data_IF_157493667617
#
_entry.id   IF_157493667617
#
_cell.length_a   1.000
_cell.length_b   1.000
_cell.length_c   1.000
_cell.angle_alpha   90.00
_cell.angle_beta   90.00
_cell.angle_gamma   90.00
#
_symmetry.space_group_name_H-M   'P 1'
#
loop_
_entity.id
_entity.type
_entity.pdbx_description
1 polymer ?
#
# COMPACT_ATOMS: atom_id res chain seq x y z
N UNK A 1 -10.06 -22.51 -6.51
CA UNK A 1 -9.37 -22.32 -8.04
C UNK A 1 -7.78 -21.22 -7.91
N UNK A 2 -7.02 -22.62 -7.80
CA UNK A 2 -5.86 -22.48 -7.83
C UNK A 2 -5.66 -21.79 -9.02
N UNK A 3 -5.05 -20.89 -9.57
CA UNK A 3 -5.50 -19.99 -10.48
C UNK A 3 -3.53 -19.91 -11.46
N UNK A 4 -2.72 -20.27 -10.24
CA UNK A 4 -0.93 -20.23 -10.74
C UNK A 4 -0.46 -20.72 -10.11
N UNK A 5 0.36 -22.18 -10.53
CA UNK A 5 1.22 -22.64 -9.76
C UNK A 5 2.95 -22.14 -10.02
N UNK A 6 3.36 -21.59 -9.03
CA UNK A 6 5.14 -21.16 -9.80
C UNK A 6 6.45 -22.61 -9.49
N UNK A 7 6.64 -22.34 -10.77
CA UNK A 7 7.95 -23.44 -11.17
C UNK A 7 9.05 -22.62 -11.26
N UNK A 8 10.43 -22.86 -10.40
CA UNK A 8 11.41 -22.30 -11.22
C UNK A 8 11.54 -22.27 -12.49
N UNK A 9 11.55 -21.24 -13.33
CA UNK A 9 11.83 -20.87 -15.19
C UNK A 9 10.37 -21.57 -15.69
N UNK A 10 9.42 -21.76 -14.70
CA UNK A 10 8.35 -21.63 -15.37
C UNK A 10 7.13 -21.06 -15.14
N UNK A 11 6.19 -20.77 -15.80
CA UNK A 11 5.02 -19.99 -15.04
C UNK A 11 3.54 -20.31 -15.77
N UNK A 12 3.03 -21.38 -15.49
CA UNK A 12 1.89 -21.77 -16.39
C UNK A 12 0.18 -20.76 -15.81
N UNK A 13 -0.42 -21.22 -17.27
CA UNK A 13 -1.42 -19.95 -16.38
C UNK A 13 -2.21 -21.22 -16.76
N UNK A 14 -3.63 -20.21 -16.23
CA UNK A 14 -4.70 -20.73 -16.54
C UNK A 14 -5.40 -20.70 -18.19
N UNK A 15 -6.23 -21.34 -18.33
CA UNK A 15 -6.91 -20.97 -19.88
C UNK A 15 -7.93 -19.66 -19.75
N UNK A 16 -8.41 -19.46 -18.39
CA UNK A 16 -9.09 -17.94 -18.16
C UNK A 16 -8.06 -16.97 -18.45
N UNK A 17 -6.78 -17.15 -17.71
CA UNK A 17 -6.27 -15.50 -17.68
C UNK A 17 -5.56 -15.37 -18.93
N UNK A 18 -4.92 -16.80 -19.39
CA UNK A 18 -4.11 -16.62 -20.56
C UNK A 18 -5.05 -16.11 -22.27
N UNK A 19 -5.68 -16.88 -22.48
CA UNK A 19 -6.71 -17.02 -23.56
C UNK A 19 -8.05 -16.23 -23.58
N UNK A 20 -8.86 -16.21 -22.30
CA UNK A 20 -10.37 -15.77 -22.12
C UNK A 20 -10.64 -14.83 -21.44
N UNK A 21 -9.25 -14.24 -20.76
CA UNK A 21 -9.69 -12.44 -20.13
C UNK A 21 -9.57 -11.55 -21.39
N UNK A 22 -10.48 -10.63 -21.41
CA UNK A 22 -10.58 -9.74 -21.97
C UNK A 22 -9.93 -8.65 -21.60
N UNK A 23 -9.07 -7.93 -22.38
CA UNK A 23 -8.27 -6.33 -22.29
C UNK A 23 -8.89 -5.72 -22.79
N UNK A 24 -9.77 -4.55 -22.35
CA UNK A 24 -10.42 -3.61 -22.78
C UNK A 24 -9.44 -2.22 -23.06
N UNK A 25 -8.35 -1.94 -23.81
CA UNK A 25 -7.71 -1.40 -23.57
C UNK A 25 -8.44 0.42 -23.95
N UNK A 26 -9.38 0.14 -24.64
CA UNK A 26 -10.54 1.40 -25.27
C UNK A 26 -10.84 2.04 -23.96
N UNK A 27 -11.26 1.52 -22.93
CA UNK A 27 -12.01 2.09 -22.17
C UNK A 27 -10.59 2.60 -20.75
N UNK A 28 -10.93 3.85 -20.48
CA UNK A 28 -10.33 4.52 -19.28
C UNK A 28 -10.23 3.70 -18.31
N UNK A 29 -10.73 3.15 -17.75
CA UNK A 29 -11.01 2.04 -16.55
C UNK A 29 -10.20 0.55 -16.97
N UNK A 30 -10.43 0.35 -17.71
CA UNK A 30 -9.62 -1.46 -18.30
C UNK A 30 -8.20 -1.16 -17.63
N UNK A 31 -8.07 -2.25 -16.35
CA UNK A 31 -7.03 -3.05 -15.94
C UNK A 31 -6.51 -4.62 -16.73
N UNK A 32 -5.35 -4.08 -17.14
CA UNK A 32 -4.58 -5.34 -18.45
C UNK A 32 -4.22 -6.09 -17.06
N UNK A 33 -5.00 -7.31 -16.30
CA UNK A 33 -5.40 -8.36 -15.32
C UNK A 33 -4.27 -9.27 -15.81
N UNK A 34 -4.43 -9.65 -17.23
CA UNK A 34 -3.20 -10.87 -17.62
C UNK A 34 -1.80 -9.95 -17.33
N UNK A 35 -1.85 -9.02 -18.01
CA UNK A 35 -0.32 -8.90 -17.83
C UNK A 35 0.25 -8.22 -16.38
N UNK A 36 -0.79 -7.79 -15.43
CA UNK A 36 -0.37 -7.97 -13.61
C UNK A 36 -0.13 -9.06 -13.39
N UNK A 37 -1.15 -10.10 -13.91
CA UNK A 37 -0.76 -11.16 -13.09
C UNK A 37 0.75 -12.08 -13.71
N UNK A 38 0.92 -11.60 -15.13
CA UNK A 38 2.51 -12.32 -15.62
C UNK A 38 3.26 -11.84 -14.70
N UNK A 39 3.68 -10.58 -14.83
CA UNK A 39 4.67 -9.76 -13.95
C UNK A 39 5.00 -10.03 -12.42
N UNK A 40 3.39 -10.72 -12.11
CA UNK A 40 3.84 -11.18 -10.24
C UNK A 40 4.24 -12.56 -10.72
N UNK A 41 3.66 -13.16 -11.67
CA UNK A 41 4.53 -14.69 -11.43
C UNK A 41 6.20 -14.69 -12.08
N UNK A 42 6.13 -14.02 -12.57
CA UNK A 42 7.67 -13.87 -13.44
C UNK A 42 8.62 -13.09 -12.08
N UNK A 43 7.47 -11.99 -11.37
CA UNK A 43 8.65 -11.33 -9.81
C UNK A 43 8.91 -12.68 -9.13
N UNK A 44 7.88 -13.88 -8.56
CA UNK A 44 8.03 -14.84 -7.95
C UNK A 44 9.36 -15.70 -8.34
N UNK A 45 10.11 -15.60 -9.56
CA UNK A 45 11.81 -15.65 -10.20
C UNK A 45 12.91 -16.10 -8.35
N UNK A 46 12.10 -14.77 -8.47
CA UNK A 46 13.53 -13.74 -7.05
C UNK A 46 12.31 -13.78 -6.17
N UNK A 47 11.07 -13.34 -5.59
CA UNK A 47 10.57 -13.32 -4.68
C UNK A 47 9.72 -15.02 -4.16
N UNK A 48 10.43 -15.99 -3.79
CA UNK A 48 9.65 -17.35 -3.18
C UNK A 48 11.16 -18.64 -3.93
N UNK A 49 11.73 -18.33 -4.72
CA UNK A 49 12.12 -19.04 -5.75
C UNK A 49 14.00 -18.84 -5.63
N UNK A 50 14.21 -17.31 -5.54
CA UNK A 50 15.42 -17.22 -4.91
C UNK A 50 15.29 -16.53 -3.55
N UNK A 51 14.52 -16.13 -3.36
CA UNK A 51 14.65 -15.78 -1.75
C UNK A 51 13.63 -16.97 -1.41
N UNK A 52 13.70 -17.57 -0.47
CA UNK A 52 13.25 -18.70 0.59
C UNK A 52 12.91 -18.32 1.97
N UNK A 53 11.21 -17.81 2.56
CA UNK A 53 11.23 -17.65 3.54
C UNK A 53 11.13 -18.53 4.66
N UNK A 54 11.68 -18.77 5.87
CA UNK A 54 11.10 -19.76 6.29
C UNK A 54 9.84 -19.97 6.76
N UNK A 55 9.07 -20.67 7.38
CA UNK A 55 7.74 -21.10 7.75
C UNK A 55 7.29 -20.79 8.90
N UNK A 56 7.46 -19.16 8.77
CA UNK A 56 6.76 -18.44 10.12
C UNK A 56 5.38 -17.17 9.50
N UNK A 57 5.30 -16.92 10.83
CA UNK A 57 4.30 -15.77 10.67
C UNK A 57 4.87 -14.85 9.62
N UNK A 58 3.99 -14.44 8.62
CA UNK A 58 4.77 -13.07 7.80
C UNK A 58 5.66 -13.61 6.79
N UNK A 59 5.75 -15.26 6.30
CA UNK A 59 6.25 -15.40 4.90
C UNK A 59 5.62 -15.23 4.15
N UNK A 60 4.27 -15.05 3.83
CA UNK A 60 4.06 -14.73 2.47
C UNK A 60 3.79 -13.16 2.06
N UNK A 61 4.25 -12.20 2.96
CA UNK A 61 4.92 -10.98 3.10
C UNK A 61 6.29 -11.05 1.95
N UNK A 62 7.09 -11.92 1.79
CA UNK A 62 8.72 -12.26 0.94
C UNK A 62 8.35 -12.26 0.02
N UNK A 63 7.28 -13.47 -0.43
CA UNK A 63 6.71 -13.68 -1.79
C UNK A 63 5.90 -12.83 -2.37
N UNK A 64 4.62 -13.04 -1.91
CA UNK A 64 3.13 -12.07 -2.57
C UNK A 64 3.34 -10.71 -2.49
N UNK A 65 3.84 -10.22 -0.97
CA UNK A 65 4.13 -8.67 -1.22
C UNK A 65 4.93 -7.70 -1.98
N UNK A 66 5.67 -8.55 -2.29
CA UNK A 66 7.16 -7.75 -3.18
C UNK A 66 6.68 -8.60 -4.59
N UNK A 67 6.29 -9.75 -5.02
CA UNK A 67 5.87 -9.53 -6.37
C UNK A 67 5.01 -8.84 -6.99
N UNK A 68 3.96 -8.11 -5.78
CA UNK A 68 2.82 -7.38 -6.22
C UNK A 68 3.58 -5.99 -6.42
N UNK A 69 4.62 -5.41 -5.40
CA UNK A 69 5.06 -4.45 -5.72
C UNK A 69 5.64 -4.02 -6.90
N UNK A 70 6.53 -5.45 -7.51
CA UNK A 70 6.78 -5.41 -8.77
C UNK A 70 6.53 -5.24 -9.89
N UNK A 71 5.47 -5.83 -9.75
CA UNK A 71 3.76 -5.65 -10.93
C UNK A 71 3.75 -4.54 -10.62
N UNK A 72 2.85 -3.60 -9.74
CA UNK A 72 2.73 -2.12 -9.70
C UNK A 72 3.75 -1.47 -10.30
N UNK A 73 5.27 -1.64 -10.23
CA UNK A 73 6.41 -0.91 -10.25
C UNK A 73 6.48 -1.07 -12.35
N UNK A 74 6.02 -2.38 -12.90
CA UNK A 74 6.19 -2.38 -14.08
C UNK A 74 4.84 -2.17 -14.75
N UNK A 75 3.97 -2.20 -14.35
CA UNK A 75 2.82 -1.54 -14.98
C UNK A 75 2.64 0.62 -14.93
N UNK A 76 3.70 0.89 -13.53
CA UNK A 76 3.63 2.43 -13.90
C UNK A 76 5.18 2.47 -14.87
N UNK A 77 5.35 1.67 -14.91
CA UNK A 77 6.65 2.07 -16.34
C UNK A 77 6.63 1.78 -17.72
N UNK A 78 5.24 0.82 -17.82
CA UNK A 78 4.70 0.78 -18.97
C UNK A 78 3.76 1.75 -19.57
N UNK A 79 2.72 1.76 -18.11
CA UNK A 79 1.76 2.21 -18.49
C UNK A 79 1.44 3.74 -17.62
N UNK A 80 2.11 3.92 -17.06
CA UNK A 80 2.23 5.87 -16.43
C UNK A 80 1.41 5.53 -15.18
N UNK A 81 1.73 6.97 -14.17
CA UNK A 81 1.04 6.88 -12.83
C UNK A 81 -0.13 7.03 -12.86
N UNK A 82 -0.79 7.50 -13.95
CA UNK A 82 -2.88 7.47 -14.26
C UNK A 82 -3.00 6.39 -14.10
N UNK A 83 -2.65 5.13 -14.71
CA UNK A 83 -3.44 3.74 -14.78
C UNK A 83 -2.67 3.40 -13.62
N UNK A 84 -1.80 3.36 -13.18
CA UNK A 84 -1.09 3.08 -11.63
C UNK A 84 -2.24 3.42 -10.26
N UNK A 85 -2.62 4.33 -10.68
CA UNK A 85 -3.36 4.60 -9.27
C UNK A 85 -4.54 4.14 -9.12
N UNK A 86 -5.24 3.58 -10.64
CA UNK A 86 -6.72 2.95 -10.58
C UNK A 86 -6.25 1.22 -10.05
N UNK A 87 -4.80 1.04 -10.18
CA UNK A 87 -4.69 -0.24 -9.32
C UNK A 87 -4.37 -0.21 -7.77
N UNK A 88 -3.89 1.01 -7.41
CA UNK A 88 -3.43 0.89 -6.20
C UNK A 88 -5.19 1.55 -5.50
N UNK A 89 -6.11 2.11 -6.40
CA UNK A 89 -7.58 2.22 -5.72
C UNK A 89 -8.12 0.75 -5.49
N UNK A 90 -7.90 -0.01 -6.21
CA UNK A 90 -8.45 -1.27 -6.40
C UNK A 90 -8.15 -1.84 -4.98
N UNK A 91 -6.42 -2.16 -5.06
CA UNK A 91 -6.01 -2.56 -4.13
C UNK A 91 -6.42 -2.15 -2.35
N UNK A 92 -6.49 -1.02 -2.28
CA UNK A 92 -7.09 -0.24 -1.50
C UNK A 92 -8.56 -1.14 -1.15
N UNK A 93 -9.24 -0.35 -1.93
CA UNK A 93 -10.95 -0.81 -1.59
C UNK A 93 -11.09 -2.56 -1.61
N UNK A 94 -10.31 -3.32 -2.13
CA UNK A 94 -10.53 -4.72 -1.90
C UNK A 94 -9.69 -4.76 -0.57
N UNK A 95 -8.50 -4.56 0.10
CA UNK A 95 -8.12 -4.23 0.83
C UNK A 95 -9.04 -3.75 2.20
N UNK A 96 -10.00 -2.66 2.19
CA UNK A 96 -10.97 -2.36 3.30
C UNK A 96 -12.27 -3.15 2.70
N UNK A 97 -12.31 -3.37 2.43
CA UNK A 97 -13.59 -4.86 2.05
C UNK A 97 -13.17 -6.31 2.61
N UNK A 98 -12.52 -6.69 2.10
CA UNK A 98 -12.13 -8.27 3.08
C UNK A 98 -11.86 -7.81 4.30
N UNK A 99 -11.25 -7.05 4.79
CA UNK A 99 -11.17 -6.86 6.30
C UNK A 99 -12.38 -7.09 7.01
N UNK A 100 -13.26 -6.36 6.51
CA UNK A 100 -15.06 -6.29 7.11
C UNK A 100 -15.49 -7.62 7.12
N UNK A 101 -14.77 -8.73 6.66
CA UNK A 101 -14.94 -9.88 6.65
C UNK A 101 -14.24 -11.07 7.22
N UNK A 102 -13.17 -10.71 7.81
CA UNK A 102 -12.41 -11.21 9.02
C UNK A 102 -13.18 -11.69 10.17
N UNK A 103 -12.54 -12.73 10.32
CA UNK A 103 -13.33 -13.45 10.98
C UNK A 103 -12.90 -14.31 12.33
N UNK A 104 -11.61 -14.50 12.39
CA UNK A 104 -10.60 -14.80 13.58
C UNK A 104 -9.94 -13.57 14.28
N UNK A 105 -8.59 -12.96 13.02
CA UNK A 105 -8.07 -11.94 13.50
C UNK A 105 -7.61 -10.89 12.48
N UNK A 106 -7.42 -9.75 12.15
CA UNK A 106 -6.43 -9.16 11.42
C UNK A 106 -5.11 -8.96 12.18
N UNK A 107 -4.07 -9.82 11.24
CA UNK A 107 -2.57 -9.51 11.44
C UNK A 107 -1.84 -8.22 10.82
N UNK A 108 -0.64 -7.91 11.52
CA UNK A 108 -0.01 -7.03 10.84
C UNK A 108 0.50 -7.79 9.58
N UNK A 109 1.14 -6.81 8.51
CA UNK A 109 1.50 -7.56 7.12
C UNK A 109 2.63 -8.42 8.22
N UNK A 110 3.71 -7.64 8.54
CA UNK A 110 4.90 -8.22 8.89
C UNK A 110 4.78 -9.64 10.11
N UNK A 111 3.25 -9.83 10.07
CA UNK A 111 3.30 -11.44 10.89
C UNK A 111 2.20 -11.84 10.49
N UNK A 112 1.63 -11.54 9.19
CA UNK A 112 0.49 -12.21 8.23
C UNK A 112 0.40 -13.51 8.41
N UNK A 113 -0.66 -14.38 8.51
CA UNK A 113 -1.01 -15.95 8.45
C UNK A 113 -1.62 -16.12 7.62
N UNK A 114 -0.86 -16.04 6.19
CA UNK A 114 -2.02 -16.47 5.04
C UNK A 114 -3.25 -15.88 4.46
N UNK A 115 -3.27 -14.68 5.02
CA UNK A 115 -4.74 -14.04 5.11
C UNK A 115 -3.82 -12.58 3.19
N UNK A 116 -5.35 -13.87 2.22
CA UNK A 116 -5.10 -12.64 0.83
C UNK A 116 -4.77 -11.21 1.19
N UNK A 117 -5.65 -10.87 1.41
CA UNK A 117 -6.24 -8.98 1.61
C UNK A 117 -5.08 -8.58 2.54
N UNK A 118 -4.14 -9.36 3.42
CA UNK A 118 -3.08 -8.88 3.66
C UNK A 118 -1.85 -8.36 3.09
N UNK A 119 -1.69 -9.95 2.32
CA UNK A 119 0.10 -10.07 1.74
C UNK A 119 -0.22 -8.95 0.36
N UNK A 120 -1.26 -9.65 -0.52
CA UNK A 120 -1.40 -8.80 -1.21
C UNK A 120 -2.16 -7.56 -1.86
N UNK A 121 -3.10 -7.28 -1.01
CA UNK A 121 -3.49 -5.51 -1.34
C UNK A 121 -2.95 -4.69 -0.01
N UNK A 122 -2.74 -5.35 1.17
CA UNK A 122 -2.01 -3.94 2.12
C UNK A 122 -0.77 -4.49 1.68
N UNK A 123 -0.08 -5.69 1.58
CA UNK A 123 1.20 -5.32 0.86
C UNK A 123 2.00 -4.82 0.06
N UNK A 124 1.01 -4.54 -1.15
CA UNK A 124 1.33 -3.97 -2.39
C UNK A 124 1.35 -2.07 -2.01
N UNK A 125 0.31 -1.99 -1.56
CA UNK A 125 0.30 -0.60 -0.75
C UNK A 125 1.15 -0.11 -0.01
N UNK A 126 1.83 -0.81 1.38
CA UNK A 126 2.75 -0.37 1.78
C UNK A 126 3.80 -0.48 1.04
N UNK A 127 4.41 -1.33 0.32
CA UNK A 127 5.96 -1.00 -0.72
C UNK A 127 5.97 0.20 -1.48
N UNK A 128 4.34 -0.03 -2.28
CA UNK A 128 4.90 1.43 -3.44
C UNK A 128 4.61 2.64 -2.31
N UNK A 129 3.55 2.53 -1.27
CA UNK A 129 3.87 4.07 0.10
C UNK A 129 4.89 4.10 0.31
N UNK A 130 5.56 2.98 0.66
CA UNK A 130 6.93 3.17 1.10
C UNK A 130 8.22 3.71 0.13
N UNK A 131 8.46 3.07 -1.14
CA UNK A 131 8.94 3.79 -2.06
C UNK A 131 8.91 4.86 -2.88
N UNK A 132 7.54 5.79 -1.69
CA UNK A 132 7.68 6.97 -2.89
C UNK A 132 8.14 7.84 -1.34
N UNK A 133 8.01 7.28 -0.25
CA UNK A 133 8.28 8.15 0.88
C UNK A 133 9.67 7.94 1.22
N UNK A 134 10.62 7.13 0.74
CA UNK A 134 11.92 6.97 1.05
C UNK A 134 13.18 7.28 -0.71
N UNK A 135 12.04 7.32 -1.67
CA UNK A 135 12.40 7.00 -2.80
C UNK A 135 12.71 5.76 -3.06
N UNK A 136 12.23 5.31 -4.36
CA UNK A 136 12.06 4.18 -5.03
C UNK A 136 13.55 3.64 -5.31
N UNK A 137 14.91 4.60 -5.85
CA UNK A 137 16.40 3.99 -5.96
C UNK A 137 16.21 3.59 -4.28
N UNK A 138 15.93 4.27 -3.37
CA UNK A 138 16.71 3.66 -1.88
C UNK A 138 16.01 2.22 -1.95
N UNK A 139 14.82 1.99 -1.82
CA UNK A 139 13.96 0.86 -1.43
C UNK A 139 14.67 -0.26 -2.89
N UNK A 140 14.67 0.14 -3.71
CA UNK A 140 15.46 -1.11 -5.10
C UNK A 140 16.65 -1.61 -4.22
N UNK A 141 17.56 -0.32 -3.96
CA UNK A 141 18.76 -1.04 -3.78
C UNK A 141 18.48 -1.41 -2.34
N UNK A 142 17.91 -1.18 -1.52
CA UNK A 142 17.73 -2.25 -0.34
C UNK A 142 17.56 -3.71 -0.83
N UNK A 143 16.41 -3.66 -1.50
CA UNK A 143 16.30 -5.25 -1.57
C UNK A 143 16.70 -5.84 -2.53
N UNK A 144 17.52 -5.08 -3.47
CA UNK A 144 18.64 -6.10 -4.34
C UNK A 144 19.91 -6.45 -3.14
N UNK A 145 19.89 -5.63 -2.64
CA UNK A 145 21.44 -6.22 -1.61
C UNK A 145 20.69 -6.96 -0.76
N UNK A 146 19.08 -6.73 0.20
CA UNK A 146 18.84 -8.48 0.71
C UNK A 146 18.58 -9.33 0.05
N UNK A 147 18.25 -9.49 -1.57
CA UNK A 147 18.04 -10.77 -2.27
C UNK A 147 19.45 -11.18 -2.41
N UNK A 148 20.32 -10.40 -2.67
CA UNK A 148 22.13 -10.75 -2.83
C UNK A 148 22.59 -11.37 -1.58
N UNK A 149 21.79 -11.43 -0.76
CA UNK A 149 22.53 -11.52 1.57
C UNK A 149 21.53 -12.94 0.93
N UNK A 150 20.28 -13.16 0.73
CA UNK A 150 19.48 -14.05 1.55
C UNK A 150 19.16 -15.09 -0.10
N UNK A 151 19.40 -14.78 -1.53
CA UNK A 151 19.08 -15.77 -2.43
C UNK A 151 19.85 -17.24 -2.21
N UNK A 152 19.27 -18.06 -2.20
CA UNK A 152 19.28 -19.37 -2.29
C UNK A 152 20.04 -20.05 -0.69
N UNK A 153 19.74 -19.09 0.04
CA UNK A 153 20.07 -19.64 1.44
C UNK A 153 19.55 -21.06 1.59
N UNK A 154 20.65 -21.83 2.67
CA UNK A 154 20.29 -22.89 3.33
C UNK A 154 19.55 -22.51 4.61
N UNK A 155 19.11 -23.77 5.39
CA UNK A 155 18.37 -23.10 6.54
C UNK A 155 19.72 -22.65 7.53
N UNK A 156 19.22 -22.07 8.40
CA UNK A 156 17.82 -21.40 8.83
C UNK A 156 17.51 -20.41 7.55
N UNK A 157 16.00 -20.46 7.00
CA UNK A 157 15.89 -19.68 5.93
C UNK A 157 15.17 -18.11 6.62
N UNK A 158 15.44 -16.65 5.96
CA UNK A 158 15.29 -15.67 6.32
C UNK A 158 13.80 -15.66 6.49
N UNK A 159 13.46 -14.33 7.19
CA UNK A 159 11.75 -14.31 7.84
C UNK A 159 11.62 -12.41 7.10
N UNK A 160 10.65 -12.33 7.76
CA UNK A 160 9.96 -11.20 7.19
C UNK A 160 10.20 -9.88 8.14
N UNK A 161 10.90 -10.77 9.15
CA UNK A 161 11.34 -9.48 10.56
C UNK A 161 13.05 -9.17 9.51
N UNK A 162 13.71 -10.12 9.17
CA UNK A 162 14.98 -9.89 8.94
C UNK A 162 14.60 -8.61 7.98
N UNK A 163 13.82 -8.77 6.71
CA UNK A 163 13.73 -7.80 5.23
C UNK A 163 13.66 -6.81 5.95
N UNK A 164 12.45 -6.55 7.27
CA UNK A 164 12.13 -5.22 7.68
C UNK A 164 13.08 -4.36 8.55
N UNK A 165 13.43 -5.42 9.26
CA UNK A 165 15.11 -4.41 9.56
C UNK A 165 15.99 -4.52 9.08
N UNK A 166 15.84 -5.07 7.51
CA UNK A 166 17.47 -4.64 6.87
C UNK A 166 16.37 -3.36 5.94
N UNK A 167 14.87 -3.09 5.64
CA UNK A 167 14.71 -1.67 5.28
C UNK A 167 14.73 -0.68 5.90
N UNK A 168 14.50 -1.04 7.49
CA UNK A 168 15.17 0.03 8.46
C UNK A 168 16.18 0.62 8.77
N UNK A 169 17.25 -0.04 7.94
CA UNK A 169 18.54 0.41 7.84
C UNK A 169 18.83 1.57 6.72
N UNK A 170 17.61 1.90 5.92
CA UNK A 170 17.80 2.68 5.18
C UNK A 170 16.92 3.79 4.94
N UNK A 171 16.36 3.40 6.07
CA UNK A 171 14.91 4.71 6.36
C UNK A 171 15.49 5.72 6.81
N UNK A 172 15.69 6.71 7.03
CA UNK A 172 15.95 8.18 7.55
C UNK A 172 14.65 8.13 8.76
N UNK A 173 15.84 8.24 9.54
CA UNK A 173 15.16 8.56 11.34
C UNK A 173 13.77 8.88 11.40
N UNK A 174 13.93 10.12 10.21
CA UNK A 174 12.84 11.03 10.68
C UNK A 174 11.25 10.37 10.08
N UNK A 175 11.47 9.00 9.25
CA UNK A 175 10.65 8.53 8.43
C UNK A 175 10.31 7.20 9.33
N UNK A 176 11.44 6.78 10.83
CA UNK A 176 11.59 5.07 11.20
C UNK A 176 10.25 4.62 11.63
N UNK A 177 8.73 5.76 11.65
CA UNK A 177 7.55 5.73 12.47
C UNK A 177 7.15 4.54 11.14
N UNK A 178 7.12 4.59 10.21
CA UNK A 178 6.19 4.38 8.96
C UNK A 178 6.71 3.32 9.01
N UNK A 179 7.83 2.38 9.49
CA UNK A 179 8.24 1.13 9.72
C UNK A 179 6.96 0.71 11.01
N UNK A 180 6.78 1.01 11.57
CA UNK A 180 5.86 0.75 12.39
C UNK A 180 4.67 0.76 12.28
N UNK A 181 3.84 1.72 11.34
CA UNK A 181 2.89 1.73 11.04
C UNK A 181 2.56 0.80 10.01
N UNK A 182 3.63 0.64 8.92
CA UNK A 182 3.17 0.02 7.93
C UNK A 182 3.36 -1.82 8.38
N UNK A 183 4.08 -1.85 8.66
CA UNK A 183 4.99 -3.54 9.25
C UNK A 183 4.31 -4.24 10.20
N UNK A 184 4.46 -3.55 11.73
CA UNK A 184 4.32 -3.64 12.66
C UNK A 184 2.79 -3.67 13.39
N UNK A 185 2.35 -2.78 12.59
CA UNK A 185 1.00 -2.61 13.32
C UNK A 185 -0.02 -2.67 12.51
N UNK A 186 -1.63 -2.36 12.58
CA UNK A 186 -2.92 -2.24 12.19
C UNK A 186 -3.19 -0.69 12.17
N UNK A 187 -2.20 0.19 11.27
CA UNK A 187 -2.79 1.51 10.77
C UNK A 187 -3.51 1.68 10.15
N UNK A 188 -4.43 2.64 10.09
CA UNK A 188 -5.85 2.94 9.69
C UNK A 188 -5.88 4.45 9.26
N UNK A 189 -5.88 5.36 7.66
CA UNK A 189 -6.26 6.01 8.11
C UNK A 189 -7.95 7.15 7.82
N UNK A 190 -8.27 8.03 7.67
CA UNK A 190 -9.75 8.60 7.54
C UNK A 190 -9.17 9.90 7.26
N UNK A 191 -8.98 10.29 5.58
CA UNK A 191 -9.15 11.02 4.90
C UNK A 191 -10.45 11.72 4.38
N UNK A 192 -10.69 12.24 4.79
CA UNK A 192 -11.90 13.71 4.21
C UNK A 192 -12.13 14.97 3.69
N UNK A 193 -12.25 14.98 2.56
CA UNK A 193 -12.52 16.47 1.91
C UNK A 193 -14.13 16.66 2.72
N UNK A 194 -14.03 17.93 3.56
CA UNK A 194 -15.71 18.66 4.03
C UNK A 194 -15.85 19.36 3.09
N UNK A 195 -15.04 20.38 2.83
CA UNK A 195 -15.58 21.45 1.58
C UNK A 195 -14.49 21.84 0.71
N UNK A 196 -14.89 22.26 -0.74
CA UNK A 196 -13.84 22.83 -1.44
C UNK A 196 -14.47 23.99 -2.32
N UNK A 197 -13.80 24.89 -2.38
CA UNK A 197 -14.29 26.14 -3.14
C UNK A 197 -13.51 26.96 -4.06
N UNK A 198 -13.69 27.18 -5.25
CA UNK A 198 -12.72 27.54 -6.58
C UNK A 198 -13.15 29.03 -6.58
N UNK A 199 -12.35 29.54 -7.20
CA UNK A 199 -12.71 31.23 -7.52
C UNK A 199 -11.41 31.29 -8.71
N UNK A 200 -12.25 31.73 -10.01
CA UNK A 200 -11.30 32.23 -11.13
C UNK A 200 -11.21 33.83 -10.44
N UNK A 201 -9.85 34.38 -10.79
CA UNK A 201 -9.07 35.48 -10.39
C UNK A 201 -8.91 36.17 -11.69
N UNK A 202 -8.42 37.32 -11.88
CA UNK A 202 -8.32 38.37 -12.67
C UNK A 202 -7.14 38.21 -13.17
N UNK A 203 -6.54 37.52 -12.88
CA UNK A 203 -5.40 37.04 -13.69
C UNK A 203 -5.00 35.70 -14.47
N UNK A 204 -6.50 35.07 -14.70
CA UNK A 204 -6.94 33.80 -15.12
C UNK A 204 -7.07 32.59 -14.36
N UNK A 205 -5.65 32.31 -13.48
CA UNK A 205 -5.53 31.56 -12.58
C UNK A 205 -6.96 31.07 -11.13
N UNK A 206 -6.64 30.24 -10.70
CA UNK A 206 -7.86 30.00 -9.90
C UNK A 206 -7.51 29.87 -8.49
N UNK A 207 -8.08 30.55 -7.41
CA UNK A 207 -7.72 30.41 -5.90
C UNK A 207 -8.67 29.06 -5.60
N UNK A 208 -8.47 27.66 -4.72
CA UNK A 208 -9.01 27.08 -4.55
C UNK A 208 -8.57 27.18 -3.33
N UNK A 209 -9.77 26.90 -2.28
CA UNK A 209 -9.93 26.28 -0.79
C UNK A 209 -10.31 25.48 -0.09
N UNK A 210 -9.15 24.36 0.80
CA UNK A 210 -9.98 23.05 0.82
C UNK A 210 -9.96 23.02 1.99
N UNK A 211 -10.97 22.45 2.63
CA UNK A 211 -10.84 21.87 4.07
C UNK A 211 -11.00 20.43 4.13
N UNK A 212 -10.19 20.16 4.73
CA UNK A 212 -9.63 19.39 5.01
C UNK A 212 -9.33 18.07 6.43
N UNK A 213 -10.04 17.29 6.64
CA UNK A 213 -10.23 16.42 8.16
C UNK A 213 -8.87 15.20 7.62
N UNK A 214 -8.09 15.14 8.70
CA UNK A 214 -7.41 13.75 8.21
C UNK A 214 -7.28 13.05 9.89
N UNK A 215 -7.03 11.75 9.79
CA UNK A 215 -6.64 11.20 11.28
C UNK A 215 -6.10 10.07 11.14
N UNK A 216 -4.93 9.37 11.52
CA UNK A 216 -4.79 7.97 11.93
C UNK A 216 -4.86 7.74 13.43
N UNK A 217 -5.37 6.38 13.01
CA UNK A 217 -5.50 5.42 13.99
C UNK A 217 -5.29 3.91 13.63
N UNK A 218 -5.15 3.43 15.01
CA UNK A 218 -4.70 2.18 15.22
C UNK A 218 -5.72 0.65 15.48
N UNK A 219 -5.81 -0.26 14.85
CA UNK A 219 -7.25 -1.15 15.37
C UNK A 219 -5.97 -2.31 16.18
N UNK A 220 -7.15 -3.05 17.07
CA UNK A 220 -6.40 -4.24 17.26
C UNK A 220 -6.35 -5.58 15.82
N UNK A 221 -6.19 -6.52 16.39
CA UNK A 221 -6.43 -7.88 15.89
C UNK A 221 -7.68 -7.63 15.69
N UNK A 222 -8.94 -7.60 16.37
CA UNK A 222 -10.16 -7.68 16.18
C UNK A 222 -10.65 -6.47 15.47
N UNK A 223 -9.95 -5.92 14.96
CA UNK A 223 -10.94 -4.33 14.07
C UNK A 223 -11.08 -3.61 14.96
N UNK A 224 -11.25 -3.39 16.34
CA UNK A 224 -10.98 -2.55 17.45
C UNK A 224 -10.31 -0.81 16.91
N UNK A 225 -10.97 0.02 16.84
CA UNK A 225 -10.23 1.32 16.36
C UNK A 225 -9.93 1.79 17.76
N UNK A 226 -8.14 2.37 17.69
CA UNK A 226 -7.73 3.06 18.81
C UNK A 226 -6.78 4.34 18.42
N UNK A 227 -7.25 5.39 19.13
CA UNK A 227 -6.68 6.79 18.66
C UNK A 227 -5.47 7.03 20.09
N UNK A 228 -4.72 6.31 19.97
CA UNK A 228 -3.22 6.76 21.26
C UNK A 228 -2.31 6.06 20.79
N UNK A 229 -1.52 6.96 21.36
CA UNK A 229 0.54 7.34 21.36
C UNK A 229 0.78 6.05 21.68
N UNK A 230 0.39 5.35 22.88
CA UNK A 230 0.76 4.23 23.38
C UNK A 230 0.36 2.90 23.09
N UNK A 231 0.70 1.72 23.35
CA UNK A 231 0.01 0.55 23.04
C UNK A 231 0.03 -0.18 24.68
N UNK A 232 -1.12 0.15 25.16
CA UNK A 232 -1.33 -0.45 25.98
C UNK A 232 -2.28 -1.72 25.80
N UNK A 233 -1.52 -3.28 26.33
CA UNK A 233 -1.55 -4.31 25.98
C UNK A 233 -3.07 -4.68 26.51
N UNK A 234 -3.70 -3.67 26.87
CA UNK A 234 -5.03 -4.45 27.50
C UNK A 234 -6.29 -3.22 28.02
N UNK A 235 -6.18 -2.02 26.96
CA UNK A 235 -7.24 -1.06 27.40
C UNK A 235 -8.40 -1.68 26.75
N UNK A 236 -9.57 -2.00 27.37
CA UNK A 236 -11.02 -2.07 26.91
C UNK A 236 -11.38 -0.26 26.36
N UNK A 237 -11.36 -0.09 25.14
CA UNK A 237 -12.17 1.52 24.57
C UNK A 237 -13.20 1.62 24.76
N UNK A 238 -14.31 2.07 25.67
CA UNK A 238 -15.83 2.13 25.47
C UNK A 238 -15.77 3.60 24.32
N UNK A 239 -16.67 3.29 23.85
CA UNK A 239 -17.23 4.79 22.68
C UNK A 239 -16.68 5.93 23.33
N UNK A 240 -17.03 6.09 24.55
CA UNK A 240 -16.76 7.42 24.63
C UNK A 240 -15.54 8.13 24.82
N UNK A 241 -14.36 6.92 25.32
CA UNK A 241 -13.07 7.26 25.04
C UNK A 241 -12.21 7.64 23.85
N UNK A 242 -13.09 7.35 22.75
CA UNK A 242 -12.25 7.80 21.26
C UNK A 242 -12.27 9.36 21.31
N UNK A 243 -13.14 9.64 21.90
CA UNK A 243 -13.34 11.27 21.77
C UNK A 243 -11.96 12.50 22.49
N UNK A 244 -11.38 11.71 23.18
CA UNK A 244 -10.02 12.55 24.16
C UNK A 244 -9.04 12.39 23.25
N UNK A 245 -8.37 13.64 23.06
CA UNK A 245 -7.39 14.23 22.24
C UNK A 245 -5.96 13.35 22.90
N UNK A 246 -6.08 12.86 24.31
CA UNK A 246 -4.83 12.13 24.47
C UNK A 246 -4.62 10.33 24.33
N UNK A 247 -5.52 10.43 23.30
CA UNK A 247 -5.57 8.98 22.08
C UNK A 247 -5.17 8.75 20.84
N UNK A 248 -4.56 10.34 20.46
CA UNK A 248 -4.89 10.24 19.19
C UNK A 248 -3.34 10.13 18.67
N UNK A 249 -3.41 8.91 17.35
CA UNK A 249 -1.69 8.89 16.78
C UNK A 249 -1.24 9.84 16.11
N UNK A 250 -0.43 10.36 16.69
CA UNK A 250 -0.03 11.78 15.83
C UNK A 250 0.36 11.28 13.93
N UNK A 251 0.18 12.00 13.57
CA UNK A 251 -0.46 12.23 12.38
C UNK A 251 1.11 13.04 11.38
N UNK A 252 1.98 12.70 11.14
CA UNK A 252 3.43 12.88 10.70
C UNK A 252 3.60 13.08 9.02
N UNK A 253 2.40 12.10 8.58
CA UNK A 253 2.83 11.50 7.39
C UNK A 253 2.30 12.99 6.05
N UNK A 254 3.00 12.72 5.00
CA UNK A 254 2.86 13.45 3.81
C UNK A 254 1.67 12.98 2.96
N UNK A 255 0.88 13.87 2.37
CA UNK A 255 -0.65 13.55 2.18
C UNK A 255 -0.64 14.33 0.45
N UNK A 256 -0.58 13.47 -0.30
CA UNK A 256 -0.89 13.91 -1.90
C UNK A 256 -1.99 14.83 -1.75
N UNK A 257 -2.11 15.95 -2.26
CA UNK A 257 -3.65 17.00 -2.84
C UNK A 257 -3.54 16.91 -4.13
N UNK A 258 -4.45 16.13 -4.69
CA UNK A 258 -4.46 16.21 -6.24
C UNK A 258 -6.14 17.58 -6.48
N UNK A 259 -5.30 18.13 -7.80
CA UNK A 259 -6.72 19.21 -7.91
C UNK A 259 -7.03 18.62 -9.45
N UNK A 260 -7.86 18.12 -9.58
CA UNK A 260 -8.20 17.82 -11.20
C UNK A 260 -9.61 19.14 -11.93
N UNK A 261 -9.42 19.27 -13.37
CA UNK A 261 -9.88 19.49 -14.17
C UNK A 261 -10.55 19.09 -15.23
N UNK A 262 -11.96 19.68 -15.81
CA UNK A 262 -12.22 19.19 -17.25
C UNK A 262 -11.57 19.64 -17.90
N UNK A 263 -11.29 18.90 -19.40
CA UNK A 263 -10.26 19.48 -20.83
C UNK A 263 -11.43 20.67 -21.32
N UNK A 264 -11.20 21.08 -22.34
CA UNK A 264 -11.62 22.24 -23.28
C UNK A 264 -13.25 21.34 -24.13
N UNK A 265 -13.33 20.57 -24.45
CA UNK A 265 -13.94 19.71 -24.99
C UNK A 265 -15.48 19.38 -24.09
N UNK A 266 -15.40 19.75 -23.23
CA UNK A 266 -16.53 19.25 -21.90
C UNK A 266 -16.46 17.89 -21.41
N UNK A 267 -15.41 16.99 -22.23
CA UNK A 267 -15.55 15.41 -22.03
C UNK A 267 -15.25 15.08 -20.95
N UNK A 268 -16.01 14.06 -19.99
CA UNK A 268 -15.43 13.50 -18.69
C UNK A 268 -14.15 13.56 -18.44
N UNK A 269 -13.05 13.47 -19.18
CA UNK A 269 -11.62 13.29 -18.95
C UNK A 269 -11.51 14.70 -17.81
N UNK A 270 -10.81 14.29 -16.75
CA UNK A 270 -10.20 14.74 -15.82
C UNK A 270 -9.19 14.63 -16.15
N UNK A 271 -8.20 16.18 -16.03
CA UNK A 271 -7.20 16.27 -16.31
C UNK A 271 -6.49 16.93 -14.62
N UNK A 272 -5.42 16.44 -14.51
CA UNK A 272 -4.68 16.46 -13.06
C UNK A 272 -4.09 17.82 -13.70
N UNK A 273 -4.93 18.74 -12.62
CA UNK A 273 -3.60 20.34 -12.67
C UNK A 273 -3.07 20.82 -11.56
N UNK A 274 -3.20 19.38 -10.61
CA UNK A 274 -1.92 20.10 -9.40
C UNK A 274 -1.62 19.07 -8.59
N UNK A 275 -0.47 18.28 -8.48
CA UNK A 275 -0.79 17.66 -7.16
C UNK A 275 0.67 17.95 -6.30
N UNK A 276 0.01 18.06 -5.30
CA UNK A 276 1.91 18.47 -3.69
C UNK A 276 1.60 17.52 -2.87
N UNK A 277 2.50 16.94 -2.45
CA UNK A 277 2.78 16.46 -1.00
C UNK A 277 2.65 17.66 0.05
N UNK A 278 1.78 17.65 1.06
CA UNK A 278 1.75 18.74 2.68
C UNK A 278 1.49 17.86 3.30
N UNK A 279 2.65 17.94 4.00
CA UNK A 279 2.86 17.86 5.34
C UNK A 279 1.69 18.22 6.61
N UNK A 280 1.04 17.17 7.21
CA UNK A 280 -0.19 17.41 7.83
C UNK A 280 0.84 17.00 9.20
N UNK A 281 0.77 18.19 9.83
CA UNK A 281 1.34 18.31 10.87
C UNK A 281 -0.02 18.32 12.24
N UNK A 282 -0.66 17.05 12.88
CA UNK A 282 -1.29 17.05 13.80
C UNK A 282 -1.29 18.48 14.91
N UNK A 283 -2.06 19.77 13.91
CA UNK A 283 -1.85 20.68 14.82
C UNK A 283 -3.06 20.06 16.59
N UNK A 284 -2.94 19.76 17.49
CA UNK A 284 -4.07 19.63 18.62
C UNK A 284 -3.86 21.04 18.42
N UNK A 285 -5.34 21.60 17.88
CA UNK A 285 -5.80 22.66 18.50
C UNK A 285 -6.17 22.48 19.84
N UNK A 286 -5.43 23.06 20.47
CA UNK A 286 -6.03 23.14 22.13
C UNK A 286 -7.35 23.49 22.29
#
# INVERSE_FOLDING_TARGET
MDLLNRFPNTVPFSEDIGFIAKVDDSEEGGNDYAFFVTVHEVAHQWWAHQVIGADVLGSTMLSESLSEYVSLKVIEQVNGKKKMRKFLKRALDEYLTSRTFERKRENALMYNDGQGYIHYQKGSLIFYALSDYIGEKTLNKALSKYVKKVAFQEPPYTTSIDLVNHIKEVTPDSLNYLIKDMFETITLYQNRIIETKSKKLDNGKYKVDIEFKVSKYRNNEKGRAFYGAEERDSITYQSDDMKKPEYSVFLKDYIDIGIFGKDEDDNEKEIELYLKKHKILSLIHI
#
